data_IF_884436408523
#
_entry.id   IF_884436408523
#
_cell.length_a   1.000
_cell.length_b   1.000
_cell.length_c   1.000
_cell.angle_alpha   90.00
_cell.angle_beta   90.00
_cell.angle_gamma   90.00
#
_symmetry.space_group_name_H-M   'P 1'
#
loop_
_entity.id
_entity.type
_entity.pdbx_description
1 polymer ?
#
# COMPACT_ATOMS: atom_id res chain seq x y z
N UNK A 1 9.07 -43.27 -39.07
CA UNK A 1 8.61 -41.95 -38.97
C UNK A 1 7.99 -41.60 -38.02
N UNK A 2 6.42 -41.87 -38.08
CA UNK A 2 5.96 -41.00 -36.61
C UNK A 2 6.14 -41.20 -35.35
N UNK A 3 7.39 -41.93 -34.89
CA UNK A 3 8.49 -41.25 -33.26
C UNK A 3 9.26 -40.51 -33.65
N UNK A 4 9.39 -39.77 -34.87
CA UNK A 4 10.43 -38.81 -34.57
C UNK A 4 9.53 -37.31 -34.41
N UNK A 5 8.18 -37.47 -35.57
CA UNK A 5 7.07 -36.31 -35.20
C UNK A 5 6.72 -36.03 -33.79
N UNK A 6 6.82 -37.29 -32.77
CA UNK A 6 6.05 -36.94 -31.62
C UNK A 6 7.09 -36.09 -30.51
N UNK A 7 8.47 -36.37 -30.79
CA UNK A 7 9.90 -35.75 -30.44
C UNK A 7 10.12 -34.22 -30.52
N UNK A 8 9.32 -34.34 -31.71
CA UNK A 8 9.63 -32.81 -32.33
C UNK A 8 8.54 -31.90 -31.71
N UNK A 9 7.42 -32.27 -31.49
CA UNK A 9 6.41 -31.41 -30.77
C UNK A 9 6.38 -31.78 -29.37
N UNK A 10 7.11 -32.51 -28.49
CA UNK A 10 7.58 -32.48 -27.42
C UNK A 10 8.36 -30.91 -27.24
N UNK A 11 9.46 -31.35 -28.14
CA UNK A 11 10.38 -30.83 -28.04
C UNK A 11 9.81 -28.39 -27.78
N UNK A 12 8.67 -28.71 -28.63
CA UNK A 12 8.10 -27.09 -29.13
C UNK A 12 7.38 -26.84 -27.27
N UNK A 13 7.04 -28.50 -27.10
CA UNK A 13 6.05 -27.83 -25.68
C UNK A 13 7.08 -27.04 -24.60
N UNK A 14 8.56 -27.70 -24.38
CA UNK A 14 9.63 -27.38 -23.49
C UNK A 14 9.99 -25.69 -24.05
N UNK A 15 10.18 -25.74 -25.21
CA UNK A 15 10.95 -24.38 -25.65
C UNK A 15 9.43 -23.25 -25.47
N UNK A 16 8.12 -23.33 -25.25
CA UNK A 16 7.52 -22.47 -24.57
C UNK A 16 7.98 -21.57 -23.75
N UNK A 17 8.57 -20.03 -24.06
CA UNK A 17 8.62 -19.58 -22.91
C UNK A 17 7.84 -19.29 -22.13
N UNK A 18 7.84 -19.52 -20.87
CA UNK A 18 6.48 -19.47 -19.81
C UNK A 18 6.75 -17.97 -20.32
N UNK A 19 5.34 -17.11 -20.70
CA UNK A 19 5.06 -15.35 -20.70
C UNK A 19 4.95 -15.39 -19.22
N UNK A 20 5.62 -14.60 -18.55
CA UNK A 20 5.55 -14.20 -17.48
C UNK A 20 5.24 -13.07 -17.83
N UNK A 21 3.49 -13.75 -17.80
CA UNK A 21 2.81 -11.97 -18.00
C UNK A 21 2.97 -10.59 -16.77
N UNK A 22 3.76 -9.92 -17.24
CA UNK A 22 4.20 -8.94 -16.39
C UNK A 22 2.80 -8.75 -15.91
N UNK A 23 2.51 -8.80 -14.14
CA UNK A 23 1.14 -8.40 -13.76
C UNK A 23 1.40 -6.70 -13.72
N UNK A 24 0.59 -6.28 -14.86
CA UNK A 24 0.60 -4.39 -14.72
C UNK A 24 0.67 -4.25 -12.84
N UNK A 25 1.44 -3.41 -12.27
CA UNK A 25 0.55 -2.97 -10.77
C UNK A 25 -0.45 -2.07 -11.00
N UNK A 26 -1.20 -2.52 -10.40
CA UNK A 26 -2.48 -1.06 -10.32
C UNK A 26 -2.16 0.12 -9.97
N UNK A 27 -2.33 0.92 -10.82
CA UNK A 27 -2.36 2.49 -10.28
C UNK A 27 -2.65 3.17 -9.28
N UNK A 28 -2.42 2.22 -8.06
CA UNK A 28 -2.53 2.66 -5.87
C UNK A 28 -1.86 3.77 -5.87
N UNK A 29 -1.60 4.91 -5.55
CA UNK A 29 -1.27 6.04 -5.18
C UNK A 29 -1.28 6.05 -3.66
N UNK A 30 -0.14 5.70 -2.89
CA UNK A 30 0.07 5.71 -1.46
C UNK A 30 0.88 7.20 -0.88
N UNK A 31 0.48 7.52 0.03
CA UNK A 31 1.55 8.60 1.02
C UNK A 31 0.85 9.22 2.10
N UNK A 32 2.07 9.41 2.51
CA UNK A 32 1.58 10.25 4.24
C UNK A 32 1.29 11.90 3.82
N UNK A 33 -0.30 12.68 4.46
CA UNK A 33 -0.50 13.79 4.42
C UNK A 33 0.10 14.95 4.98
N UNK A 34 0.40 15.50 4.20
CA UNK A 34 1.39 16.84 4.64
C UNK A 34 1.26 16.88 5.68
N UNK A 35 -0.02 17.66 6.37
CA UNK A 35 -0.21 18.09 7.29
C UNK A 35 -2.04 18.09 7.94
N UNK A 36 -1.87 17.39 8.89
CA UNK A 36 -3.06 16.87 9.49
C UNK A 36 -3.66 17.25 10.82
N UNK A 37 -4.82 16.20 11.48
CA UNK A 37 -4.92 16.21 12.91
C UNK A 37 -4.41 14.57 12.69
N UNK A 38 -3.98 14.26 13.82
CA UNK A 38 -2.98 12.59 13.71
C UNK A 38 -2.41 12.30 12.09
N UNK A 39 -1.71 11.18 12.39
CA UNK A 39 -0.95 10.83 11.33
C UNK A 39 -1.79 10.10 9.71
N UNK A 40 -2.55 10.75 8.85
CA UNK A 40 -2.83 10.71 7.85
C UNK A 40 -2.48 10.12 6.54
N UNK A 41 -2.77 9.12 6.06
CA UNK A 41 -2.79 8.00 5.13
C UNK A 41 -3.03 8.40 3.78
N UNK A 42 -2.93 8.89 2.51
CA UNK A 42 -3.96 9.29 1.36
C UNK A 42 -3.76 8.12 0.68
N UNK A 43 -5.03 7.35 0.55
CA UNK A 43 -4.68 6.15 -0.79
C UNK A 43 -6.07 6.42 -2.00
N UNK A 44 -4.86 7.00 -2.92
CA UNK A 44 -5.55 7.09 -3.82
C UNK A 44 -5.70 5.99 -5.28
N UNK A 45 -6.90 5.41 -5.72
CA UNK A 45 -7.26 4.71 -6.36
C UNK A 45 -7.29 5.17 -7.84
N UNK A 46 -6.25 4.95 -9.41
CA UNK A 46 -6.32 6.16 -10.27
C UNK A 46 -6.73 4.59 -11.43
N UNK A 47 -7.58 3.15 -11.13
CA UNK A 47 -7.86 2.29 -11.80
C UNK A 47 -9.07 2.92 -12.00
N UNK A 48 -9.56 1.91 -13.44
CA UNK A 48 -10.99 1.82 -13.60
C UNK A 48 -11.74 1.18 -12.78
N UNK A 49 -11.40 0.63 -12.08
CA UNK A 49 -12.44 -0.29 -11.42
C UNK A 49 -12.09 -0.14 -9.84
N UNK A 50 -12.79 -0.65 -8.75
CA UNK A 50 -12.66 -0.66 -7.13
C UNK A 50 -11.90 -1.05 -6.57
N UNK A 51 -10.71 -0.38 -5.99
CA UNK A 51 -9.69 -1.14 -5.18
C UNK A 51 -10.72 -1.68 -3.43
N UNK A 52 -10.36 -3.13 -2.99
CA UNK A 52 -11.44 -3.24 -2.16
C UNK A 52 -10.32 -3.63 -0.91
N UNK A 53 -11.08 -3.66 0.75
CA UNK A 53 -10.14 -4.14 1.77
C UNK A 53 -9.13 -3.20 2.07
N UNK A 54 -8.97 -2.16 1.67
CA UNK A 54 -7.86 -1.21 2.28
C UNK A 54 -7.39 -1.09 3.93
N UNK A 55 -6.23 -1.81 4.08
CA UNK A 55 -6.64 -1.70 5.47
C UNK A 55 -4.41 -1.24 6.26
N UNK A 56 -4.69 -0.66 7.16
CA UNK A 56 -3.26 -0.36 7.78
C UNK A 56 -3.43 -1.27 8.72
N UNK A 57 -2.33 -2.25 7.89
CA UNK A 57 -2.20 -3.76 8.87
C UNK A 57 -1.46 -3.27 10.38
N UNK A 58 -0.45 -2.63 10.02
CA UNK A 58 0.64 -1.73 10.93
C UNK A 58 0.85 -0.69 11.25
N UNK A 59 0.89 0.06 12.26
CA UNK A 59 1.78 1.24 12.43
C UNK A 59 3.00 1.35 13.18
N UNK A 60 4.24 1.59 13.43
CA UNK A 60 4.91 1.71 14.35
C UNK A 60 5.98 3.29 14.24
N UNK A 61 5.20 3.49 15.94
CA UNK A 61 5.74 5.74 15.95
C UNK A 61 6.75 5.54 16.81
N UNK A 62 8.10 5.72 16.49
CA UNK A 62 9.43 6.08 17.24
C UNK A 62 9.36 7.69 17.60
N UNK A 63 9.52 8.08 18.59
CA UNK A 63 9.79 9.45 19.04
C UNK A 63 9.36 9.96 20.55
N UNK A 64 9.26 11.45 20.24
CA UNK A 64 8.61 11.97 21.05
C UNK A 64 7.04 11.82 21.26
N UNK A 65 5.96 10.76 21.12
CA UNK A 65 5.03 10.80 20.75
C UNK A 65 4.36 9.92 22.46
N UNK A 66 3.45 10.78 23.62
CA UNK A 66 2.78 11.08 24.27
C UNK A 66 1.68 9.62 24.27
N UNK A 67 1.11 9.51 23.20
CA UNK A 67 -0.52 8.87 23.03
C UNK A 67 -0.18 8.57 21.28
N UNK A 68 -0.57 7.22 21.19
CA UNK A 68 -0.52 6.66 19.82
C UNK A 68 -1.64 5.83 20.18
N UNK A 69 -2.77 5.79 19.37
CA UNK A 69 -4.07 4.58 19.05
C UNK A 69 -3.55 3.98 18.25
N UNK A 70 -3.19 2.83 18.52
CA UNK A 70 -3.09 1.69 17.64
C UNK A 70 -4.09 1.21 16.76
N UNK A 71 -5.43 1.92 16.93
CA UNK A 71 -6.54 1.85 16.01
C UNK A 71 -6.15 1.71 14.44
N UNK A 72 -5.66 0.21 14.05
CA UNK A 72 -6.32 -0.10 12.51
C UNK A 72 -7.22 0.31 12.21
N UNK A 73 -7.09 1.54 10.77
CA UNK A 73 -8.00 1.86 10.16
C UNK A 73 -8.63 0.68 8.79
N UNK A 74 -9.63 1.19 8.49
CA UNK A 74 -9.51 -0.09 7.55
C UNK A 74 -10.90 0.58 6.64
N UNK A 75 -10.92 0.74 5.26
CA UNK A 75 -12.00 0.85 4.22
C UNK A 75 -12.07 -0.77 3.31
N UNK A 76 -13.78 -0.21 3.21
CA UNK A 76 -14.22 -1.65 2.93
C UNK A 76 -13.97 -1.54 0.91
N UNK A 77 -14.10 -0.37 0.76
CA UNK A 77 -13.75 0.26 -1.15
C UNK A 77 -13.64 1.64 -0.98
N UNK A 78 -12.54 1.60 -1.97
CA UNK A 78 -12.13 3.42 -3.00
C UNK A 78 -12.51 2.81 -4.08
N UNK A 79 -13.82 3.29 -4.75
CA UNK A 79 -14.18 3.41 -6.05
C UNK A 79 -13.38 3.81 -7.28
N UNK A 80 -13.65 3.40 -8.35
CA UNK A 80 -12.72 3.75 -9.33
C UNK A 80 -12.03 5.30 -9.39
N UNK A 81 -11.14 6.04 -9.60
CA UNK A 81 -10.43 7.32 -9.47
C UNK A 81 -10.96 7.89 -8.40
N UNK A 82 -11.61 7.20 -6.99
CA UNK A 82 -11.59 7.91 -6.07
C UNK A 82 -10.23 7.82 -4.56
N UNK A 83 -10.31 8.41 -3.75
CA UNK A 83 -9.60 8.28 -2.48
C UNK A 83 -10.05 7.98 -1.17
N UNK A 84 -9.50 7.74 -0.68
CA UNK A 84 -9.66 7.27 0.78
C UNK A 84 -8.55 7.81 1.67
N UNK A 85 -8.92 7.51 2.98
CA UNK A 85 -8.09 7.88 4.16
C UNK A 85 -7.97 7.02 5.31
N UNK A 86 -6.71 6.69 5.76
CA UNK A 86 -6.60 5.69 6.61
C UNK A 86 -6.02 6.53 7.83
N UNK A 87 -6.74 6.79 8.94
CA UNK A 87 -6.32 8.28 10.09
C UNK A 87 -5.72 7.24 11.29
N UNK A 88 -4.71 7.72 11.99
CA UNK A 88 -4.08 7.08 13.32
C UNK A 88 -4.08 8.20 14.43
N UNK A 89 -5.01 8.57 15.29
CA UNK A 89 -5.06 9.64 16.05
C UNK A 89 -3.98 9.66 16.76
N UNK A 90 -2.82 10.59 17.23
CA UNK A 90 -1.92 10.54 17.73
C UNK A 90 -1.60 12.10 18.37
N UNK A 91 -0.86 12.07 19.87
CA UNK A 91 -0.60 13.72 20.50
C UNK A 91 0.71 13.49 21.16
N UNK A 92 1.54 14.16 20.66
CA UNK A 92 2.76 14.11 20.94
C UNK A 92 3.50 15.52 21.15
N UNK A 93 4.61 16.11 21.24
CA UNK A 93 5.48 17.49 21.13
C UNK A 93 6.92 16.67 20.46
N UNK A 94 7.38 16.82 18.64
CA UNK A 94 9.02 16.48 19.07
C UNK A 94 9.07 15.76 17.48
N UNK A 95 10.21 15.23 17.10
CA UNK A 95 10.18 14.68 16.31
C UNK A 95 9.39 13.39 16.28
N UNK A 96 9.01 12.36 15.18
CA UNK A 96 8.86 11.36 15.46
C UNK A 96 8.96 10.34 14.18
N UNK A 97 9.30 9.34 13.94
CA UNK A 97 9.31 8.40 12.53
C UNK A 97 8.44 7.16 12.79
N UNK A 98 7.37 6.76 11.40
CA UNK A 98 6.67 6.27 11.49
C UNK A 98 7.18 5.24 10.48
N UNK A 99 6.67 4.11 10.60
CA UNK A 99 6.47 2.93 9.50
C UNK A 99 4.87 2.64 9.71
N UNK A 100 4.28 2.72 8.08
CA UNK A 100 3.45 2.20 8.08
C UNK A 100 3.14 1.20 6.83
N UNK A 101 2.32 -0.38 6.95
CA UNK A 101 2.28 -1.59 6.41
C UNK A 101 0.76 -1.58 5.86
N UNK A 102 -0.21 -1.35 4.50
CA UNK A 102 -0.65 -0.92 3.98
C UNK A 102 -1.03 -2.13 2.72
N UNK A 103 -2.13 -2.53 3.06
CA UNK A 103 -2.97 -3.78 2.20
C UNK A 103 -3.90 -3.38 1.46
N UNK A 104 -4.06 -3.70 0.45
CA UNK A 104 -5.38 -3.67 -0.28
C UNK A 104 -5.67 -4.89 -1.44
N UNK A 105 -7.11 -4.82 -1.73
CA UNK A 105 -7.10 -6.02 -2.93
C UNK A 105 -7.15 -5.11 -4.57
N UNK A 106 -6.95 -5.68 -4.95
CA UNK A 106 -7.48 -5.56 -6.99
C UNK A 106 -7.71 -6.33 -7.29
N UNK A 107 -8.68 -6.89 -8.24
CA UNK A 107 -9.12 -7.75 -9.15
C UNK A 107 -8.42 -9.19 -8.30
N UNK A 108 -8.52 -9.57 -7.22
CA UNK A 108 -8.41 -10.91 -6.61
C UNK A 108 -7.06 -10.72 -5.86
N UNK A 109 -6.48 -10.06 -6.46
CA UNK A 109 -4.88 -9.51 -5.82
C UNK A 109 -4.85 -8.72 -4.55
N UNK A 110 -3.85 -9.60 -3.30
CA UNK A 110 -3.78 -8.57 -2.44
C UNK A 110 -2.12 -7.67 -2.73
N UNK A 111 -1.98 -6.83 -2.69
CA UNK A 111 -1.17 -6.03 -2.80
C UNK A 111 -0.36 -5.24 -0.97
N UNK A 112 0.50 -4.88 -0.98
CA UNK A 112 1.16 -4.78 -0.07
C UNK A 112 2.36 -3.35 -0.05
N UNK A 113 2.05 -2.38 0.84
CA UNK A 113 3.03 -1.14 0.64
C UNK A 113 3.25 -0.69 2.12
N UNK A 114 4.60 -0.45 2.22
CA UNK A 114 5.41 0.04 3.31
C UNK A 114 6.05 1.13 2.78
N UNK A 115 5.53 2.48 3.81
CA UNK A 115 5.44 3.70 3.91
C UNK A 115 6.13 3.85 5.06
N UNK A 116 7.62 5.37 5.21
CA UNK A 116 8.37 5.36 5.66
C UNK A 116 8.12 6.97 5.95
N UNK A 117 7.70 7.52 7.27
CA UNK A 117 7.82 8.84 7.19
C UNK A 117 8.13 9.58 8.51
N UNK A 118 8.96 10.51 8.77
CA UNK A 118 9.41 11.95 9.54
C UNK A 118 8.50 12.56 9.83
N UNK A 119 7.96 13.13 10.78
CA UNK A 119 6.61 13.73 10.93
C UNK A 119 7.79 14.45 12.30
N UNK A 120 7.21 16.08 12.55
CA UNK A 120 7.08 17.07 13.53
C UNK A 120 5.48 16.73 14.14
N UNK A 121 5.64 16.95 15.31
CA UNK A 121 4.27 16.58 16.10
C UNK A 121 3.95 17.72 16.70
N UNK A 122 2.93 18.53 17.05
CA UNK A 122 2.61 19.38 18.08
C UNK A 122 0.99 19.20 18.72
N UNK A 123 0.77 18.56 19.99
CA UNK A 123 -0.46 18.42 20.34
C UNK A 123 -0.68 17.22 19.35
N UNK A 124 -2.19 17.60 18.74
CA UNK A 124 -3.05 16.41 17.91
C UNK A 124 -2.34 16.53 16.41
N UNK A 125 -1.87 17.86 16.44
CA UNK A 125 -1.04 18.33 14.75
C UNK A 125 -0.21 17.32 14.69
N UNK A 126 0.41 17.37 13.07
CA UNK A 126 1.23 16.28 12.45
C UNK A 126 1.67 17.32 11.42
N UNK A 127 2.83 17.47 10.67
CA UNK A 127 3.35 18.16 10.09
C UNK A 127 4.55 17.44 9.27
N UNK A 128 4.53 16.37 8.17
CA UNK A 128 5.49 15.72 7.37
C UNK A 128 6.38 16.38 7.18
N UNK A 129 7.61 16.25 7.69
CA UNK A 129 9.28 16.76 6.99
C UNK A 129 9.54 15.66 5.75
N UNK A 130 9.30 14.32 5.75
CA UNK A 130 10.04 13.87 4.70
C UNK A 130 9.50 12.47 4.67
N UNK A 131 9.35 12.00 3.09
CA UNK A 131 8.79 10.53 3.15
C UNK A 131 9.86 9.63 2.48
N UNK A 132 9.94 8.36 1.97
CA UNK A 132 10.79 7.36 1.57
C UNK A 132 10.12 6.03 1.86
#
# INVERSE_FOLDING_TARGET
>A
MKKIIALFILLILVASPFFASSVEQPKVEIHFAWFHWGIVIVVGNSEDEAIHHVCLDSISIAGFVFIGCNSVDYLEEIGSYGVGYLIVPIFGFGRCLVTAEISYEYEGITYNETLHGLFFVFGTTTLLLQEW
#
